data_IF_423280464442
#
_entry.id   IF_423280464442
#
_cell.length_a   1.000
_cell.length_b   1.000
_cell.length_c   1.000
_cell.angle_alpha   90.00
_cell.angle_beta   90.00
_cell.angle_gamma   90.00
#
_symmetry.space_group_name_H-M   'P 1'
#
loop_
_entity.id
_entity.type
_entity.pdbx_description
1 polymer ?
#
# COMPACT_ATOMS: atom_id res chain seq x y z
N UNK A 1 10.47 37.66 -12.59
CA UNK A 1 9.48 37.35 -13.39
C UNK A 1 9.51 36.20 -14.23
N UNK A 2 10.88 35.69 -14.34
CA UNK A 2 11.29 34.33 -15.69
C UNK A 2 11.27 33.11 -14.55
N UNK A 3 11.25 33.30 -13.78
CA UNK A 3 11.21 31.91 -12.73
C UNK A 3 10.48 31.20 -12.55
N UNK A 4 9.02 32.23 -11.79
CA UNK A 4 7.80 31.97 -12.00
C UNK A 4 6.73 31.11 -12.99
N UNK A 5 7.39 31.24 -14.54
CA UNK A 5 7.23 31.41 -15.72
C UNK A 5 7.26 29.94 -15.94
N UNK A 6 8.58 30.01 -15.72
CA UNK A 6 9.60 28.59 -15.90
C UNK A 6 8.98 26.85 -14.80
N UNK A 7 8.92 27.39 -13.84
CA UNK A 7 8.28 26.36 -12.55
C UNK A 7 6.40 26.09 -13.40
N UNK A 8 6.02 27.16 -13.82
CA UNK A 8 4.58 27.16 -14.40
C UNK A 8 4.67 26.05 -15.27
N UNK A 9 5.89 26.16 -16.23
CA UNK A 9 6.29 25.14 -17.44
C UNK A 9 6.46 24.28 -17.21
N UNK A 10 7.53 23.88 -16.03
CA UNK A 10 7.88 22.71 -15.61
C UNK A 10 7.09 21.73 -14.89
N UNK A 11 5.46 22.16 -14.51
CA UNK A 11 4.56 21.68 -14.13
C UNK A 11 3.41 21.21 -14.68
N UNK A 12 3.36 22.30 -15.59
CA UNK A 12 2.39 22.05 -16.70
C UNK A 12 3.08 20.58 -17.81
N UNK A 13 4.33 20.72 -17.76
CA UNK A 13 5.39 19.58 -18.67
C UNK A 13 5.25 18.05 -17.80
N UNK A 14 5.23 18.64 -16.64
CA UNK A 14 5.02 17.19 -15.69
C UNK A 14 3.47 16.51 -15.25
N UNK A 15 3.04 17.08 -15.60
CA UNK A 15 0.86 17.02 -15.97
C UNK A 15 0.68 16.66 -16.72
N UNK A 16 1.52 16.84 -18.13
CA UNK A 16 1.37 16.05 -19.53
C UNK A 16 1.81 14.92 -19.48
N UNK A 17 2.94 14.33 -18.81
CA UNK A 17 3.61 13.11 -18.59
C UNK A 17 3.02 12.28 -17.90
N UNK A 18 1.79 12.59 -17.03
CA UNK A 18 1.13 11.74 -16.26
C UNK A 18 0.08 10.67 -17.00
N UNK A 19 -0.27 11.43 -18.07
CA UNK A 19 -1.36 10.09 -18.54
C UNK A 19 -1.06 9.00 -19.16
N UNK A 20 0.64 9.38 -19.78
CA UNK A 20 1.49 8.08 -20.36
C UNK A 20 1.92 7.17 -19.30
N UNK A 21 2.06 7.37 -18.58
CA UNK A 21 2.44 6.28 -17.55
C UNK A 21 1.17 5.53 -16.86
N UNK A 22 0.15 5.75 -16.95
CA UNK A 22 -1.15 5.07 -16.41
C UNK A 22 -1.53 3.82 -17.30
N UNK A 23 -1.19 4.29 -18.93
CA UNK A 23 -1.10 3.24 -19.91
C UNK A 23 -0.69 1.75 -19.60
N UNK A 24 0.49 2.25 -18.78
CA UNK A 24 1.80 0.56 -18.46
C UNK A 24 1.20 -0.23 -17.52
N UNK A 25 -0.86 -0.36 -17.30
CA UNK A 25 -0.94 -0.95 -16.42
C UNK A 25 -1.65 -2.44 -17.74
N UNK A 26 -0.52 -3.09 -18.09
CA UNK A 26 -0.53 -4.08 -18.24
C UNK A 26 -1.26 -4.91 -17.16
N UNK A 27 -2.47 -5.83 -17.05
CA UNK A 27 -3.29 -6.62 -16.04
C UNK A 27 -2.30 -7.54 -15.54
N UNK A 28 -1.48 -7.40 -14.88
CA UNK A 28 -0.54 -8.34 -13.95
C UNK A 28 -1.62 -8.96 -13.22
N UNK A 29 -2.25 -10.37 -13.14
CA UNK A 29 -2.07 -11.02 -12.71
C UNK A 29 -1.12 -11.50 -11.50
N UNK A 30 -1.54 -10.31 -10.45
CA UNK A 30 -0.46 -10.46 -9.33
C UNK A 30 -0.70 -11.48 -8.15
N UNK A 31 -1.72 -12.01 -8.45
CA UNK A 31 -2.16 -13.01 -7.63
C UNK A 31 -2.19 -14.46 -8.16
N UNK A 32 -1.20 -15.29 -7.04
CA UNK A 32 -1.22 -17.05 -8.83
C UNK A 32 -1.95 -18.31 -7.05
N UNK A 33 -2.57 -17.66 -6.54
CA UNK A 33 -3.26 -18.55 -5.50
C UNK A 33 -4.26 -19.05 -6.63
N UNK A 34 -4.68 -20.23 -6.32
CA UNK A 34 -5.88 -20.88 -7.34
C UNK A 34 -7.42 -20.19 -6.85
N UNK A 35 -7.26 -19.62 -5.72
CA UNK A 35 -8.61 -19.36 -5.07
C UNK A 35 -8.70 -17.68 -5.37
N UNK A 36 -7.96 -16.80 -6.05
CA UNK A 36 -8.35 -16.11 -6.47
C UNK A 36 -8.85 -15.71 -8.09
N UNK A 37 -8.86 -17.02 -8.37
CA UNK A 37 -9.27 -17.14 -9.80
C UNK A 37 -10.98 -16.88 -9.76
N UNK A 38 -11.38 -17.26 -8.86
CA UNK A 38 -13.25 -16.76 -8.81
C UNK A 38 -13.35 -15.96 -7.22
N UNK A 39 -14.63 -15.12 -7.50
CA UNK A 39 -14.93 -14.05 -6.97
C UNK A 39 -14.07 -13.15 -6.44
N UNK A 40 -13.64 -12.58 -5.11
CA UNK A 40 -12.91 -11.16 -4.69
C UNK A 40 -11.75 -11.25 -4.50
N UNK A 41 -10.88 -12.53 -4.86
CA UNK A 41 -9.44 -12.76 -4.82
C UNK A 41 -9.28 -12.70 -3.33
N UNK A 42 -7.91 -12.35 -2.54
CA UNK A 42 -7.02 -12.88 -1.59
C UNK A 42 -7.87 -11.24 -1.14
N UNK A 43 -8.41 -11.89 0.05
CA UNK A 43 -8.09 -10.37 1.10
C UNK A 43 -7.12 -10.11 1.42
N UNK A 44 -6.84 -8.94 1.18
CA UNK A 44 -5.27 -8.35 2.08
C UNK A 44 -5.63 -7.81 3.48
N UNK A 45 -4.47 -8.18 4.38
CA UNK A 45 -4.65 -7.89 6.05
C UNK A 45 -4.41 -6.86 5.58
N UNK A 46 -5.76 -5.85 6.22
CA UNK A 46 -5.63 -4.76 6.48
C UNK A 46 -4.44 -3.72 7.46
N UNK A 47 -3.96 -2.76 7.01
CA UNK A 47 -2.98 -1.79 8.08
C UNK A 47 -2.08 -1.52 7.39
N UNK A 48 -0.86 -0.95 7.70
CA UNK A 48 0.74 -0.66 7.25
C UNK A 48 1.45 -1.77 7.04
N UNK A 49 1.87 -1.49 6.11
CA UNK A 49 3.68 -2.91 6.11
C UNK A 49 4.28 -2.98 7.16
N UNK A 50 4.57 -1.73 8.10
CA UNK A 50 4.57 -2.00 9.53
C UNK A 50 3.64 -2.68 9.94
N UNK A 51 2.63 -2.41 10.31
CA UNK A 51 1.47 -3.21 11.32
C UNK A 51 1.50 -4.58 10.90
N UNK A 52 1.96 -5.15 9.64
CA UNK A 52 1.70 -5.99 9.61
C UNK A 52 3.25 -7.08 9.83
N UNK A 53 4.07 -6.41 9.48
CA UNK A 53 5.06 -6.81 10.04
C UNK A 53 5.48 -7.55 11.23
N UNK A 54 4.40 -6.57 12.21
CA UNK A 54 3.89 -6.71 13.66
C UNK A 54 3.56 -7.74 13.65
N UNK A 55 2.71 -8.87 12.64
CA UNK A 55 1.32 -9.68 12.89
C UNK A 55 0.34 -8.97 13.10
N UNK A 56 -0.13 -7.73 12.43
CA UNK A 56 -1.23 -6.96 12.07
C UNK A 56 -1.36 -6.54 13.55
N UNK A 57 -1.01 -6.02 14.71
CA UNK A 57 -0.70 -5.72 15.88
C UNK A 57 -1.47 -4.30 15.38
N UNK A 58 -2.50 -3.87 15.91
CA UNK A 58 -3.06 -1.95 15.53
C UNK A 58 -4.05 -1.77 15.84
N UNK A 59 -5.46 -2.62 16.54
CA UNK A 59 -6.45 -2.35 17.25
C UNK A 59 -6.33 -1.80 18.54
N UNK A 60 -5.60 -1.75 19.18
CA UNK A 60 -5.55 -1.17 21.27
C UNK A 60 -3.92 -0.07 20.57
N UNK A 61 -3.54 -0.03 19.69
CA UNK A 61 -2.07 0.36 19.91
C UNK A 61 -1.84 1.96 19.38
N UNK A 62 -1.43 3.16 20.38
CA UNK A 62 -1.67 4.19 20.03
C UNK A 62 0.16 4.48 20.51
N UNK A 63 0.63 4.49 19.31
CA UNK A 63 2.35 4.58 19.33
C UNK A 63 2.03 5.86 18.65
N UNK A 64 3.19 6.72 19.83
CA UNK A 64 3.50 8.67 18.88
C UNK A 64 4.81 8.19 17.95
N UNK A 65 4.46 8.38 16.72
CA UNK A 65 5.62 8.71 15.73
C UNK A 65 5.15 7.63 14.73
N UNK A 66 4.26 6.86 14.96
CA UNK A 66 3.54 5.15 14.10
C UNK A 66 2.28 5.39 13.35
N UNK A 67 2.13 5.40 11.97
CA UNK A 67 1.04 5.66 11.63
C UNK A 67 0.15 4.19 11.94
N UNK A 68 -1.27 4.75 12.57
CA UNK A 68 -1.80 3.76 12.69
C UNK A 68 -3.35 3.82 12.33
N UNK A 69 -3.39 2.98 11.31
CA UNK A 69 -4.84 2.45 10.14
C UNK A 69 -5.62 1.87 10.97
N UNK A 70 -5.98 1.01 12.03
CA UNK A 70 -6.71 0.24 12.51
C UNK A 70 -6.86 1.26 13.76
N UNK A 71 -6.51 2.10 14.53
CA UNK A 71 -7.35 2.84 15.25
C UNK A 71 -7.17 4.18 14.75
N UNK A 72 -8.63 4.92 14.55
CA UNK A 72 -8.33 6.16 14.26
C UNK A 72 -8.25 7.08 15.85
N UNK A 73 -8.28 6.51 16.48
CA UNK A 73 -8.22 7.26 18.19
C UNK A 73 -6.87 7.88 18.25
N UNK A 74 -5.43 6.74 17.70
CA UNK A 74 -4.55 6.94 17.61
C UNK A 74 -3.73 8.08 17.14
N UNK A 75 -4.49 9.04 16.21
CA UNK A 75 -4.21 9.93 15.53
C UNK A 75 -4.29 11.26 16.52
N UNK A 76 -4.41 11.23 17.79
CA UNK A 76 -4.35 11.73 18.70
C UNK A 76 -3.54 12.16 19.42
N UNK A 77 -2.39 10.88 19.16
CA UNK A 77 -1.61 10.57 20.12
C UNK A 77 -0.02 11.34 18.84
N UNK A 78 -0.41 11.50 18.06
CA UNK A 78 0.38 11.74 17.22
C UNK A 78 1.19 13.82 17.66
N UNK A 79 2.98 14.16 17.84
CA UNK A 79 3.15 15.35 18.20
C UNK A 79 2.86 16.29 17.74
N UNK A 80 2.44 17.45 17.59
CA UNK A 80 2.18 18.50 17.06
C UNK A 80 3.44 18.82 16.34
N UNK A 81 2.98 19.43 15.40
CA UNK A 81 4.10 19.83 14.09
C UNK A 81 4.68 18.55 13.21
N UNK A 82 4.06 17.67 13.56
CA UNK A 82 4.71 16.85 12.98
C UNK A 82 3.86 15.77 11.64
N UNK A 83 4.11 15.73 10.80
CA UNK A 83 3.89 15.21 9.32
C UNK A 83 4.29 13.22 9.34
N UNK A 84 3.54 12.94 9.54
CA UNK A 84 4.06 10.73 9.38
C UNK A 84 3.80 10.54 7.70
N UNK A 85 4.65 10.17 7.60
CA UNK A 85 4.05 9.47 5.89
C UNK A 85 4.78 7.81 5.97
N UNK A 86 3.59 7.15 5.18
CA UNK A 86 4.03 5.60 4.92
C UNK A 86 4.35 5.28 3.53
N UNK A 87 5.32 4.55 3.47
CA UNK A 87 5.17 3.84 2.16
C UNK A 87 5.61 2.20 2.26
N UNK A 88 4.42 1.15 1.94
CA UNK A 88 4.28 -0.24 1.44
C UNK A 88 4.93 -0.68 -0.06
N UNK A 89 5.47 -1.64 0.33
CA UNK A 89 5.51 -2.60 -0.91
C UNK A 89 6.21 -4.16 -0.20
N UNK A 90 4.93 -5.22 -1.00
CA UNK A 90 5.18 -6.39 -0.57
C UNK A 90 5.59 -7.32 -1.41
N UNK A 91 6.55 -8.34 -1.44
CA UNK A 91 7.26 -9.26 -1.98
C UNK A 91 6.75 -10.49 -1.66
N UNK A 92 5.63 -11.43 -2.41
CA UNK A 92 4.95 -12.20 -2.07
C UNK A 92 5.92 -13.68 -3.41
N UNK A 93 6.49 -14.88 -2.83
CA UNK A 93 6.56 -15.83 -2.94
C UNK A 93 5.80 -16.94 -3.07
N UNK A 94 5.28 -17.96 -4.01
CA UNK A 94 4.04 -18.81 -3.77
C UNK A 94 4.89 -20.02 -5.05
N UNK A 95 4.80 -20.86 -3.73
CA UNK A 95 5.22 -22.27 -4.29
C UNK A 95 4.45 -23.17 -4.08
N UNK A 96 3.94 -23.49 -5.13
CA UNK A 96 2.85 -24.30 -5.87
C UNK A 96 3.18 -25.90 -6.09
N UNK A 97 3.17 -26.95 -5.71
CA UNK A 97 3.31 -28.45 -5.45
C UNK A 97 2.32 -29.02 -6.17
N UNK A 98 2.34 -29.59 -7.35
CA UNK A 98 1.02 -30.48 -8.20
C UNK A 98 1.84 -31.75 -8.08
N UNK A 99 0.59 -33.16 -7.67
CA UNK A 99 1.15 -34.13 -7.67
C UNK A 99 -0.01 -35.41 -8.61
N UNK A 100 0.38 -35.15 -9.73
CA UNK A 100 -0.45 -36.17 -10.92
C UNK A 100 -0.14 -37.10 -11.21
N UNK A 101 -0.53 -38.72 -10.95
CA UNK A 101 0.13 -39.79 -11.73
C UNK A 101 1.36 -39.98 -11.16
N UNK A 102 1.65 -39.93 -10.17
CA UNK A 102 3.54 -39.83 -9.83
C UNK A 102 4.37 -38.71 -10.14
N UNK A 103 4.17 -37.61 -11.39
CA UNK A 103 4.85 -37.04 -11.73
C UNK A 103 4.18 -35.90 -10.48
N UNK A 104 5.66 -35.63 -10.15
CA UNK A 104 5.38 -33.98 -9.15
C UNK A 104 5.71 -32.57 -10.21
N UNK A 105 5.12 -31.74 -10.39
CA UNK A 105 5.12 -30.34 -11.00
C UNK A 105 5.23 -29.52 -10.09
N UNK A 106 6.55 -29.15 -9.90
CA UNK A 106 6.74 -27.76 -9.13
C UNK A 106 6.65 -26.49 -9.42
N UNK A 107 5.97 -25.42 -9.17
CA UNK A 107 5.75 -24.18 -9.95
C UNK A 107 6.15 -22.77 -9.22
N UNK A 108 7.05 -21.69 -9.49
CA UNK A 108 7.12 -21.19 -8.36
C UNK A 108 6.96 -19.48 -9.06
N UNK A 109 6.52 -18.79 -7.93
CA UNK A 109 5.85 -17.39 -8.71
C UNK A 109 6.58 -16.30 -7.79
N UNK A 110 7.13 -15.63 -7.94
CA UNK A 110 7.65 -14.19 -7.37
C UNK A 110 6.76 -13.20 -7.81
N UNK A 111 5.64 -12.00 -7.29
CA UNK A 111 5.16 -11.54 -7.22
C UNK A 111 5.19 -9.72 -6.29
N UNK A 112 5.44 -8.90 -6.94
CA UNK A 112 5.76 -7.35 -6.18
C UNK A 112 4.78 -7.08 -6.49
N UNK A 113 3.93 -6.06 -5.27
CA UNK A 113 2.97 -5.27 -5.34
C UNK A 113 3.08 -4.01 -4.02
N UNK A 114 2.23 -3.03 -4.77
CA UNK A 114 2.36 -2.17 -3.32
C UNK A 114 1.26 -2.35 -2.52
N UNK A 115 1.46 -2.19 -1.30
CA UNK A 115 1.06 -2.33 -0.50
C UNK A 115 -0.12 -1.29 -0.03
N UNK A 116 0.88 0.12 0.56
CA UNK A 116 0.34 1.33 1.30
C UNK A 116 0.52 2.20 1.13
N UNK A 117 -0.01 3.49 0.76
CA UNK A 117 0.47 5.15 1.08
C UNK A 117 -1.02 5.37 1.75
N UNK A 118 0.35 5.86 2.85
CA UNK A 118 -0.77 6.54 4.26
C UNK A 118 0.33 7.75 4.80
N UNK A 119 -1.00 8.51 5.52
CA UNK A 119 0.11 9.65 5.80
C UNK A 119 -1.11 10.17 6.83
N UNK A 120 -0.20 10.47 7.84
CA UNK A 120 -1.33 11.73 9.31
C UNK A 120 -0.06 13.00 9.50
N UNK A 121 -1.26 13.88 9.92
CA UNK A 121 -0.86 14.93 10.63
C UNK A 121 -1.80 15.16 12.19
N UNK A 122 -1.48 15.87 12.89
CA UNK A 122 -1.78 16.70 13.78
C UNK A 122 -2.70 17.65 12.77
N UNK A 123 -4.25 17.84 13.57
CA UNK A 123 -4.94 19.56 13.07
C UNK A 123 -4.97 20.22 14.47
N UNK A 124 -5.36 19.45 15.59
CA UNK A 124 -5.59 19.89 16.78
C UNK A 124 -4.76 19.29 17.78
N UNK A 125 -4.76 19.98 19.09
CA UNK A 125 -4.43 19.00 20.48
C UNK A 125 -4.43 18.05 20.86
N UNK A 126 -5.71 17.32 20.31
CA UNK A 126 -6.55 15.84 20.24
C UNK A 126 -7.09 15.96 19.49
N UNK A 127 -7.18 16.36 18.21
CA UNK A 127 -7.36 16.02 16.75
C UNK A 127 -5.81 15.80 15.96
N UNK A 128 -6.22 14.89 15.16
CA UNK A 128 -5.56 14.03 13.99
C UNK A 128 -6.01 14.03 12.25
N UNK A 129 -5.80 14.03 11.48
CA UNK A 129 -6.22 13.61 10.33
C UNK A 129 -5.13 12.83 10.16
N UNK A 130 -5.68 11.57 9.20
CA UNK A 130 -4.94 10.39 8.30
C UNK A 130 -5.68 9.86 7.04
N UNK A 131 -4.95 10.08 6.17
CA UNK A 131 -5.39 9.45 5.13
C UNK A 131 -4.58 8.25 4.37
N UNK A 132 -5.31 7.07 4.00
CA UNK A 132 -4.59 6.18 3.26
C UNK A 132 -5.06 4.90 2.17
N UNK A 133 -4.25 4.69 1.38
CA UNK A 133 -4.53 4.07 0.22
C UNK A 133 -3.96 2.72 0.04
N UNK A 134 -4.95 1.69 0.74
CA UNK A 134 -4.16 0.29 0.26
C UNK A 134 -5.36 -0.78 -0.27
N UNK A 135 -4.66 -2.03 -1.02
CA UNK A 135 -5.32 -2.46 -2.05
C UNK A 135 -6.34 -3.35 -1.19
N UNK A 136 -7.35 -3.73 -0.82
CA UNK A 136 -8.56 -4.35 -0.41
C UNK A 136 -8.33 -6.05 -0.66
N UNK A 137 -7.62 -6.11 -1.77
CA UNK A 137 -7.70 -7.36 -2.61
C UNK A 137 -7.22 -7.67 -3.45
N UNK A 138 -6.56 -8.54 -3.65
CA UNK A 138 -5.58 -9.06 -4.84
C UNK A 138 -6.13 -10.07 -5.83
N UNK A 139 -6.22 -10.23 -7.17
CA UNK A 139 -6.96 -11.25 -8.08
C UNK A 139 -5.93 -11.32 -9.12
#
# INVERSE_FOLDING_TARGET
MQVKNTLIKLVVAAAVMLPYAVSAQTSSINAFSPYTMYGIGEINTPGTTQMRSMGGVGVAMGTPGKINLLNPAAYSTIPQKSFLFSFGLEGQNYYNSQKVDNVSKNTAYNTFNFHDIAFQMPVAKKLGLGFSLTPYSSV
#
